data_IF_139931315381
#
_entry.id   IF_139931315381
#
_cell.length_a   1.000
_cell.length_b   1.000
_cell.length_c   1.000
_cell.angle_alpha   90.00
_cell.angle_beta   90.00
_cell.angle_gamma   90.00
#
_symmetry.space_group_name_H-M   'P 1'
#
loop_
_entity.id
_entity.type
_entity.pdbx_description
1 polymer ?
#
# COMPACT_ATOMS: atom_id res chain seq x y z
N UNK A 1 -7.46 -8.41 -11.86
CA UNK A 1 -7.16 -9.28 -10.20
C UNK A 1 -5.97 -10.34 -10.56
N UNK A 2 -5.71 -10.97 -11.49
CA UNK A 2 -4.67 -12.12 -11.57
C UNK A 2 -2.98 -11.63 -11.47
N UNK A 3 -2.61 -10.38 -12.00
CA UNK A 3 -1.58 -9.41 -11.36
C UNK A 3 -1.39 -8.85 -10.39
N UNK A 4 -2.53 -8.89 -9.73
CA UNK A 4 -1.91 -8.59 -8.18
C UNK A 4 -1.97 -10.22 -7.57
N UNK A 5 -2.31 -11.00 -7.95
CA UNK A 5 -2.09 -12.65 -7.23
C UNK A 5 -1.09 -12.93 -7.76
N UNK A 6 -0.40 -12.48 -8.59
CA UNK A 6 1.03 -12.67 -9.38
C UNK A 6 1.84 -11.66 -8.87
N UNK A 7 1.69 -10.46 -8.57
CA UNK A 7 2.90 -9.84 -7.88
C UNK A 7 2.77 -9.78 -6.15
N UNK A 8 1.91 -10.53 -5.14
CA UNK A 8 1.21 -10.65 -4.10
C UNK A 8 1.19 -11.98 -3.77
N UNK A 9 1.61 -12.48 -2.60
CA UNK A 9 1.26 -13.23 -2.23
C UNK A 9 0.01 -13.54 -1.08
N UNK A 10 -0.91 -12.38 -1.26
CA UNK A 10 -2.29 -12.44 -0.80
C UNK A 10 -2.86 -13.54 -1.31
N UNK A 11 -3.59 -14.04 -0.43
CA UNK A 11 -5.11 -14.37 -1.02
C UNK A 11 -5.85 -13.79 -1.60
N UNK A 12 -7.20 -14.40 -3.02
CA UNK A 12 -8.31 -13.37 -2.83
C UNK A 12 -8.93 -13.02 -2.09
N UNK A 13 -9.38 -13.43 -0.85
CA UNK A 13 -9.87 -12.93 0.14
C UNK A 13 -9.55 -11.85 0.91
N UNK A 14 -7.97 -12.17 1.20
CA UNK A 14 -7.26 -10.93 1.44
C UNK A 14 -7.31 -9.51 0.54
N UNK A 15 -7.34 -9.90 -0.39
CA UNK A 15 -7.26 -8.69 -1.19
C UNK A 15 -8.33 -8.01 -1.63
N UNK A 16 -9.54 -8.83 -1.71
CA UNK A 16 -10.69 -8.50 -1.13
C UNK A 16 -10.86 -7.95 0.02
N UNK A 17 -10.51 -8.01 1.38
CA UNK A 17 -10.60 -7.32 2.46
C UNK A 17 -9.81 -6.08 2.74
N UNK A 18 -8.71 -6.19 2.15
CA UNK A 18 -7.88 -4.67 1.45
C UNK A 18 -8.52 -3.86 0.78
N UNK A 19 -9.44 -4.21 -0.30
CA UNK A 19 -10.28 -3.51 -1.32
C UNK A 19 -11.18 -2.96 -0.74
N UNK A 20 -11.91 -3.64 0.09
CA UNK A 20 -13.27 -3.59 1.07
C UNK A 20 -13.43 -2.18 1.78
N UNK A 21 -12.16 -2.38 2.67
CA UNK A 21 -11.45 -1.57 3.59
C UNK A 21 -11.12 0.03 3.04
N UNK A 22 -10.17 -0.30 1.70
CA UNK A 22 -9.80 0.75 0.90
C UNK A 22 -10.85 1.53 0.53
N UNK A 23 -11.72 1.15 -0.41
CA UNK A 23 -13.08 1.46 -0.38
C UNK A 23 -13.96 2.59 0.46
N UNK A 24 -13.79 2.00 1.84
CA UNK A 24 -14.03 2.56 2.61
C UNK A 24 -13.75 3.73 3.71
N UNK A 25 -12.55 3.79 3.56
CA UNK A 25 -11.77 4.78 3.65
C UNK A 25 -11.73 5.96 2.30
N UNK A 26 -11.19 5.08 0.92
CA UNK A 26 -10.80 5.88 0.33
C UNK A 26 -11.67 5.82 -1.17
N UNK A 27 -13.30 6.42 -0.72
CA UNK A 27 -14.11 6.13 -1.50
C UNK A 27 -13.85 6.96 -3.35
N UNK A 28 -12.69 7.78 -3.56
CA UNK A 28 -12.29 8.22 -4.67
C UNK A 28 -11.17 7.34 -5.45
N UNK A 29 -10.88 6.21 -4.59
CA UNK A 29 -10.32 4.91 -4.81
C UNK A 29 -8.19 5.15 -5.22
N UNK A 30 -8.08 5.98 -4.90
CA UNK A 30 -6.87 6.97 -4.85
C UNK A 30 -6.08 7.44 -3.03
N UNK A 31 -5.14 6.49 -2.64
CA UNK A 31 -4.65 7.00 -1.44
C UNK A 31 -3.42 7.80 -1.73
N UNK A 32 -4.11 8.89 -1.04
CA UNK A 32 -3.29 10.09 -1.14
C UNK A 32 -1.70 9.80 -0.18
N UNK A 33 -0.75 10.65 -0.03
CA UNK A 33 0.54 10.52 0.95
C UNK A 33 -0.05 10.89 2.63
N UNK A 34 -0.97 11.20 2.63
CA UNK A 34 -1.19 11.69 4.02
C UNK A 34 -2.10 10.68 4.35
N UNK A 35 -3.15 10.15 3.67
CA UNK A 35 -3.56 9.08 4.07
C UNK A 35 -3.23 7.38 4.33
N UNK A 36 -1.70 7.50 3.49
CA UNK A 36 -0.91 6.38 3.74
C UNK A 36 -0.16 6.18 4.87
N UNK A 37 0.37 7.72 4.95
CA UNK A 37 1.42 7.61 6.90
C UNK A 37 -0.06 7.43 7.77
N UNK A 38 -0.99 7.82 7.74
CA UNK A 38 -1.87 7.45 9.15
C UNK A 38 -1.87 5.93 9.14
N UNK A 39 -2.32 5.25 7.64
CA UNK A 39 -1.98 3.78 7.61
C UNK A 39 -1.04 3.05 8.28
N UNK A 40 -0.14 3.76 7.62
CA UNK A 40 1.45 3.47 8.18
C UNK A 40 2.09 3.36 9.73
N UNK A 41 1.74 4.52 9.93
CA UNK A 41 1.82 4.94 11.10
C UNK A 41 0.85 3.98 12.36
N UNK A 42 -0.31 3.68 11.88
CA UNK A 42 -1.12 2.62 12.67
C UNK A 42 -0.56 1.15 12.83
N UNK A 43 -0.03 0.98 11.40
CA UNK A 43 0.65 -0.68 11.62
C UNK A 43 2.46 -0.70 12.58
N UNK A 44 2.90 1.19 12.71
CA UNK A 44 4.05 0.79 13.23
C UNK A 44 4.18 2.13 14.02
N UNK A 45 3.05 1.70 14.83
CA UNK A 45 3.08 3.19 16.31
C UNK A 45 4.81 3.66 16.44
N UNK A 46 6.05 2.66 16.80
CA UNK A 46 7.32 2.80 17.13
C UNK A 46 8.07 3.67 16.38
N UNK A 47 7.54 3.52 14.87
CA UNK A 47 9.03 4.18 14.26
C UNK A 47 8.59 5.35 13.90
N UNK A 48 9.58 6.25 13.02
CA UNK A 48 9.41 7.81 12.36
C UNK A 48 8.57 7.35 11.43
N UNK A 49 7.49 6.57 11.56
CA UNK A 49 6.32 6.36 10.16
C UNK A 49 6.19 7.33 8.88
N UNK A 50 6.18 8.66 9.42
CA UNK A 50 5.94 9.56 8.97
C UNK A 50 7.22 10.02 7.66
N UNK A 51 8.28 9.99 7.90
CA UNK A 51 9.45 10.18 6.53
C UNK A 51 9.89 9.23 6.18
N UNK A 52 9.15 7.68 7.05
CA UNK A 52 9.51 6.52 6.06
C UNK A 52 8.66 6.23 4.77
N UNK A 53 7.40 6.00 5.37
CA UNK A 53 6.40 6.41 4.85
C UNK A 53 6.49 7.11 3.26
N UNK A 54 6.82 8.45 3.76
CA UNK A 54 6.56 9.52 2.44
C UNK A 54 7.59 8.56 1.65
N UNK A 55 8.81 8.28 2.05
CA UNK A 55 10.20 7.60 1.24
C UNK A 55 9.50 6.74 0.52
N UNK A 56 8.91 5.81 1.01
CA UNK A 56 8.69 4.35 0.37
C UNK A 56 7.07 4.69 -0.22
N UNK A 57 6.49 5.77 -0.13
CA UNK A 57 5.28 5.82 -0.63
C UNK A 57 5.67 6.23 -1.92
N UNK A 58 7.35 7.22 -2.24
CA UNK A 58 7.35 7.59 -3.45
C UNK A 58 7.94 6.72 -4.12
N UNK A 59 8.37 5.20 -3.49
CA UNK A 59 9.08 4.12 -4.19
C UNK A 59 7.84 3.34 -5.05
N UNK A 60 7.07 3.24 -4.00
CA UNK A 60 5.50 2.64 -4.64
C UNK A 60 4.26 3.38 -5.45
N UNK A 61 4.67 4.67 -5.48
CA UNK A 61 3.94 5.69 -6.44
C UNK A 61 4.93 5.47 -8.04
N UNK A 62 4.45 4.17 -8.61
CA UNK A 62 5.30 4.03 -9.98
C UNK A 62 5.01 4.84 -11.50
N UNK A 63 3.69 5.65 -10.77
CA UNK A 63 3.06 6.39 -11.86
C UNK A 63 3.38 8.14 -11.88
N UNK A 64 4.41 7.94 -10.89
CA UNK A 64 4.52 9.88 -10.11
C UNK A 64 3.17 10.56 -10.13
N UNK A 65 2.30 9.90 -10.17
CA UNK A 65 0.40 10.43 -10.26
C UNK A 65 0.66 11.61 -8.42
N UNK A 66 1.50 11.27 -7.85
CA UNK A 66 0.84 11.65 -5.91
C UNK A 66 -0.05 11.19 -5.73
N UNK A 67 -0.46 9.85 -6.02
CA UNK A 67 -0.85 9.02 -5.28
C UNK A 67 -0.54 7.64 -5.57
N UNK A 68 -1.67 6.89 -4.74
CA UNK A 68 -1.27 5.33 -4.69
C UNK A 68 -2.59 4.71 -4.77
N UNK A 69 -2.70 3.97 -6.13
CA UNK A 69 -4.08 3.11 -7.08
C UNK A 69 -3.67 1.86 -5.68
N UNK A 70 -5.07 1.35 -5.82
CA UNK A 70 -4.80 -0.11 -4.80
C UNK A 70 -4.30 -1.09 -5.33
N UNK A 71 -3.65 -1.15 -6.34
CA UNK A 71 -2.60 -1.82 -6.75
C UNK A 71 -1.34 -1.47 -6.01
N UNK A 72 -1.37 -0.43 -6.33
CA UNK A 72 0.30 0.03 -5.81
C UNK A 72 0.08 -0.35 -4.20
N UNK A 73 -0.92 0.16 -3.32
CA UNK A 73 -0.72 0.08 -2.26
C UNK A 73 -0.83 -1.60 -1.88
N UNK A 74 -1.48 -2.23 -2.30
CA UNK A 74 -1.23 -3.56 -2.09
C UNK A 74 -0.24 -4.54 -1.88
N UNK A 75 0.73 -4.13 -3.27
CA UNK A 75 2.06 -4.53 -3.56
C UNK A 75 2.99 -3.86 -2.83
N UNK A 76 2.74 -2.85 -2.21
CA UNK A 76 3.84 -1.92 -1.44
C UNK A 76 3.78 -3.05 0.07
N UNK A 77 2.39 -3.32 0.11
CA UNK A 77 2.04 -4.21 1.59
C UNK A 77 2.94 -5.21 1.92
N UNK A 78 2.73 -5.77 0.28
CA UNK A 78 3.54 -7.38 -0.12
C UNK A 78 4.55 -6.73 0.04
N UNK A 79 5.44 -5.89 -0.51
CA UNK A 79 6.77 -5.67 -0.05
C UNK A 79 6.97 -5.85 0.76
N UNK A 80 6.54 -5.02 1.82
CA UNK A 80 6.80 -4.69 3.31
C UNK A 80 6.87 -5.65 3.85
N UNK A 81 5.73 -6.63 3.71
CA UNK A 81 5.18 -7.57 4.50
C UNK A 81 6.25 -9.14 4.79
N UNK A 82 7.23 -9.43 3.29
CA UNK A 82 7.78 -10.51 2.49
C UNK A 82 9.31 -9.69 2.16
N UNK A 83 9.39 -8.57 2.69
CA UNK A 83 11.29 -8.22 2.97
C UNK A 83 11.55 -8.46 1.61
N UNK A 84 11.19 -8.86 0.70
CA UNK A 84 11.97 -8.95 -0.36
C UNK A 84 11.90 -8.23 -1.53
N UNK A 85 12.93 -7.07 -1.43
CA UNK A 85 13.37 -6.29 -2.11
C UNK A 85 14.29 -7.21 -3.25
N UNK A 86 13.43 -7.52 -4.15
CA UNK A 86 14.47 -8.50 -5.24
C UNK A 86 14.92 -7.31 -6.32
N UNK A 87 16.37 -6.82 -6.15
CA UNK A 87 17.16 -6.42 -6.78
C UNK A 87 17.76 -7.45 -8.17
#
# INVERSE_FOLDING_TARGET
LEDLKLSTKFSETEICQWYENFQKQCPTGRITPEEFEEIYSRFFPETDAKSYARHVFRSFDTNDDGTLDFKEYIIALHMTSSGKTTR
#
